data_IF_669725197803
#
_entry.id   IF_669725197803
#
_cell.length_a   1.000
_cell.length_b   1.000
_cell.length_c   1.000
_cell.angle_alpha   90.00
_cell.angle_beta   90.00
_cell.angle_gamma   90.00
#
_symmetry.space_group_name_H-M   'P 1'
#
loop_
_entity.id
_entity.type
_entity.pdbx_description
1 polymer ?
2 non-polymer ?
3 non-polymer ?
4 water ?
#
# COMPACT_ATOMS: atom_id res chain seq x y z
N UNK A 1 14.57 -0.55 -15.29
CA UNK A 1 14.87 -0.73 -13.85
C UNK A 1 13.75 -0.04 -12.97
N UNK A 2 13.99 1.23 -12.61
CA UNK A 2 13.15 2.00 -11.68
C UNK A 2 12.16 2.89 -12.34
N UNK A 3 10.96 2.86 -11.81
CA UNK A 3 9.85 3.70 -12.25
C UNK A 3 9.28 4.40 -11.00
N UNK A 4 9.02 5.70 -11.16
CA UNK A 4 8.47 6.54 -10.11
C UNK A 4 7.06 6.88 -10.51
N UNK A 5 6.08 6.64 -9.63
CA UNK A 5 4.72 6.91 -10.04
C UNK A 5 3.90 7.49 -8.94
N UNK A 6 2.74 7.97 -9.34
CA UNK A 6 1.81 8.61 -8.45
C UNK A 6 0.42 8.41 -9.05
N UNK A 7 -0.59 8.26 -8.21
CA UNK A 7 -1.98 8.21 -8.70
C UNK A 7 -2.82 9.25 -8.00
N UNK A 8 -3.88 9.70 -8.67
CA UNK A 8 -4.96 10.43 -8.03
C UNK A 8 -6.18 9.55 -8.16
N UNK A 9 -7.13 9.71 -7.24
CA UNK A 9 -8.20 8.72 -7.09
C UNK A 9 -9.23 9.28 -6.19
N UNK A 10 -10.43 8.69 -6.23
CA UNK A 10 -11.51 8.95 -5.27
C UNK A 10 -11.65 7.69 -4.38
N UNK A 11 -11.36 7.88 -3.10
CA UNK A 11 -11.23 6.82 -2.12
C UNK A 11 -12.26 7.08 -1.00
N UNK A 12 -13.17 6.14 -0.75
CA UNK A 12 -14.29 6.37 0.17
C UNK A 12 -14.36 5.41 1.39
N UNK A 13 -13.29 4.67 1.67
CA UNK A 13 -13.33 3.69 2.74
C UNK A 13 -13.67 2.31 2.24
N UNK A 14 -14.02 2.19 0.97
CA UNK A 14 -14.49 0.93 0.39
C UNK A 14 -13.72 0.63 -0.88
N UNK A 15 -13.77 1.56 -1.83
CA UNK A 15 -13.06 1.40 -3.07
C UNK A 15 -12.10 2.59 -3.32
N UNK A 16 -11.18 2.38 -4.25
CA UNK A 16 -10.29 3.42 -4.75
C UNK A 16 -10.61 3.58 -6.24
N UNK A 17 -11.33 4.62 -6.61
CA UNK A 17 -11.70 4.92 -8.00
C UNK A 17 -10.61 5.72 -8.66
N UNK A 18 -9.85 5.10 -9.56
CA UNK A 18 -8.73 5.74 -10.25
C UNK A 18 -9.12 6.94 -11.13
N UNK A 19 -8.50 8.08 -10.86
CA UNK A 19 -8.67 9.32 -11.66
C UNK A 19 -7.59 9.37 -12.73
N UNK A 20 -6.33 9.26 -12.29
CA UNK A 20 -5.19 9.43 -13.20
C UNK A 20 -3.94 8.72 -12.70
N UNK A 21 -3.01 8.39 -13.60
CA UNK A 21 -1.72 7.84 -13.17
C UNK A 21 -0.57 8.47 -13.95
N UNK A 22 0.54 8.78 -13.26
CA UNK A 22 1.71 9.36 -13.90
C UNK A 22 2.89 8.46 -13.57
N UNK A 23 3.67 8.07 -14.58
CA UNK A 23 4.82 7.13 -14.37
C UNK A 23 5.99 7.65 -15.15
N UNK A 24 7.12 7.70 -14.48
CA UNK A 24 8.31 8.27 -15.01
C UNK A 24 9.43 7.24 -14.73
N UNK A 25 10.18 6.88 -15.79
CA UNK A 25 11.29 5.92 -15.69
C UNK A 25 12.58 6.71 -15.54
N UNK A 26 13.64 6.08 -15.06
CA UNK A 26 14.98 6.69 -14.97
C UNK A 26 15.61 7.13 -16.32
N UNK A 27 15.12 6.56 -17.42
CA UNK A 27 15.72 6.78 -18.73
C UNK A 27 15.10 7.98 -19.47
N UNK A 28 14.18 8.70 -18.84
CA UNK A 28 13.59 9.81 -19.55
C UNK A 28 12.15 9.50 -19.97
N UNK A 29 11.81 8.23 -20.10
CA UNK A 29 10.45 7.90 -20.55
C UNK A 29 9.37 8.32 -19.56
N UNK A 30 8.27 8.86 -20.10
CA UNK A 30 7.12 9.34 -19.31
C UNK A 30 5.78 8.79 -19.86
N UNK A 31 4.88 8.51 -18.94
CA UNK A 31 3.57 8.04 -19.24
C UNK A 31 2.57 8.76 -18.33
N UNK A 32 1.48 9.19 -18.90
CA UNK A 32 0.42 9.82 -18.15
C UNK A 32 -0.93 9.50 -18.76
N UNK A 33 -1.93 9.18 -17.93
CA UNK A 33 -3.33 9.00 -18.43
C UNK A 33 -4.36 9.34 -17.38
N UNK A 34 -5.53 9.82 -17.82
CA UNK A 34 -6.68 10.02 -16.99
C UNK A 34 -7.77 8.99 -17.38
N UNK A 35 -8.42 8.39 -16.39
CA UNK A 35 -9.44 7.39 -16.63
C UNK A 35 -10.73 8.02 -17.09
N UNK A 36 -11.28 7.50 -18.19
CA UNK A 36 -12.62 7.92 -18.64
C UNK A 36 -13.72 7.40 -17.72
N UNK A 37 -13.36 6.54 -16.77
CA UNK A 37 -14.38 5.76 -16.10
C UNK A 37 -14.75 6.17 -14.70
N UNK A 38 -14.09 7.17 -14.10
CA UNK A 38 -14.48 7.59 -12.74
C UNK A 38 -15.64 8.60 -12.87
N UNK A 39 -16.41 8.75 -11.78
CA UNK A 39 -17.55 9.64 -11.68
C UNK A 39 -17.18 10.85 -10.87
N UNK A 40 -16.96 12.00 -11.55
CA UNK A 40 -16.48 13.21 -10.90
C UNK A 40 -17.44 13.71 -9.82
N UNK A 41 -18.73 13.37 -9.98
CA UNK A 41 -19.79 13.64 -9.01
C UNK A 41 -19.51 13.12 -7.60
N UNK A 42 -18.94 11.91 -7.52
CA UNK A 42 -18.54 11.31 -6.25
C UNK A 42 -17.36 11.99 -5.53
N UNK A 43 -16.65 12.89 -6.22
CA UNK A 43 -15.44 13.49 -5.64
C UNK A 43 -15.75 14.34 -4.43
N UNK A 44 -14.86 14.30 -3.44
CA UNK A 44 -14.93 15.25 -2.34
C UNK A 44 -14.40 16.65 -2.68
N UNK A 45 -14.56 17.57 -1.74
CA UNK A 45 -14.11 18.95 -1.88
C UNK A 45 -12.64 19.05 -2.24
N UNK A 46 -11.82 18.22 -1.60
CA UNK A 46 -10.39 18.24 -1.82
C UNK A 46 -10.02 17.87 -3.28
N UNK A 47 -10.68 16.85 -3.79
CA UNK A 47 -10.42 16.32 -5.12
C UNK A 47 -11.04 17.27 -6.16
N UNK A 48 -12.25 17.73 -5.89
CA UNK A 48 -12.86 18.83 -6.64
C UNK A 48 -11.96 20.10 -6.68
N UNK A 49 -11.35 20.48 -5.56
CA UNK A 49 -10.55 21.69 -5.55
C UNK A 49 -9.14 21.49 -6.13
N UNK A 50 -8.48 20.42 -5.74
CA UNK A 50 -7.06 20.31 -6.05
C UNK A 50 -6.71 19.32 -7.15
N UNK A 51 -7.65 18.43 -7.49
CA UNK A 51 -7.34 17.41 -8.50
C UNK A 51 -8.04 17.64 -9.84
N UNK A 52 -9.37 17.73 -9.82
CA UNK A 52 -10.21 17.90 -11.03
C UNK A 52 -9.88 19.12 -11.91
N UNK A 53 -9.55 20.26 -11.30
CA UNK A 53 -9.26 21.35 -12.25
C UNK A 53 -7.95 21.16 -13.02
N UNK A 54 -6.98 20.48 -12.42
CA UNK A 54 -5.70 20.19 -13.09
C UNK A 54 -5.76 19.21 -14.32
N UNK A 55 -6.85 18.46 -14.46
CA UNK A 55 -7.00 17.49 -15.55
C UNK A 55 -7.01 18.14 -16.96
N UNK A 56 -6.62 17.37 -18.00
CA UNK A 56 -6.68 17.89 -19.39
C UNK A 56 -8.13 18.10 -19.87
N UNK A 57 -8.32 18.87 -20.95
CA UNK A 57 -9.63 18.99 -21.65
C UNK A 57 -10.23 17.68 -22.19
N UNK A 58 -11.56 17.64 -22.35
CA UNK A 58 -12.33 16.48 -22.86
C UNK A 58 -11.75 15.73 -24.05
N UNK A 59 -11.32 16.43 -25.09
CA UNK A 59 -10.85 15.73 -26.29
C UNK A 59 -9.34 15.54 -26.31
N UNK A 60 -8.71 15.75 -25.16
CA UNK A 60 -7.31 15.34 -24.99
C UNK A 60 -7.14 13.84 -25.25
N UNK A 61 -6.01 13.44 -25.84
CA UNK A 61 -5.65 12.02 -25.96
C UNK A 61 -5.26 11.36 -24.63
N UNK A 62 -5.26 12.13 -23.54
CA UNK A 62 -4.81 11.55 -22.26
C UNK A 62 -5.95 10.81 -21.56
N UNK A 63 -7.21 11.19 -21.83
CA UNK A 63 -8.39 10.38 -21.42
C UNK A 63 -8.46 9.00 -22.12
N UNK A 64 -8.31 7.93 -21.33
CA UNK A 64 -8.31 6.55 -21.84
C UNK A 64 -9.24 5.70 -20.96
N UNK A 65 -9.62 4.52 -21.46
CA UNK A 65 -10.34 3.55 -20.66
C UNK A 65 -9.33 2.81 -19.71
N UNK A 66 -9.86 2.12 -18.71
CA UNK A 66 -9.02 1.41 -17.74
C UNK A 66 -8.32 0.26 -18.43
N UNK A 67 -8.99 -0.42 -19.37
CA UNK A 67 -8.39 -1.47 -20.23
C UNK A 67 -7.22 -0.91 -21.01
N UNK A 68 -7.46 0.23 -21.70
CA UNK A 68 -6.38 0.95 -22.39
C UNK A 68 -5.20 1.36 -21.52
N UNK A 69 -5.47 1.95 -20.35
CA UNK A 69 -4.37 2.28 -19.41
C UNK A 69 -3.52 1.07 -19.07
N UNK A 70 -4.13 -0.11 -18.86
CA UNK A 70 -3.40 -1.36 -18.48
C UNK A 70 -2.45 -1.86 -19.60
N UNK A 71 -3.02 -2.00 -20.79
CA UNK A 71 -2.28 -2.33 -21.99
C UNK A 71 -1.08 -1.35 -22.14
N UNK A 72 -1.37 -0.03 -22.09
CA UNK A 72 -0.32 1.00 -22.13
C UNK A 72 0.74 0.74 -21.09
N UNK A 73 0.35 0.41 -19.86
CA UNK A 73 1.33 0.18 -18.81
C UNK A 73 2.13 -1.11 -19.00
N UNK A 74 1.47 -2.17 -19.45
CA UNK A 74 2.20 -3.40 -19.78
C UNK A 74 3.32 -3.10 -20.78
N UNK A 75 3.07 -2.16 -21.68
CA UNK A 75 4.07 -1.82 -22.67
C UNK A 75 5.14 -0.88 -22.09
N UNK A 76 4.68 0.16 -21.37
CA UNK A 76 5.57 1.18 -20.85
C UNK A 76 6.53 0.61 -19.84
N UNK A 77 6.07 -0.33 -19.02
CA UNK A 77 6.90 -1.04 -18.02
C UNK A 77 7.72 -2.21 -18.59
N UNK A 78 7.50 -2.55 -19.87
CA UNK A 78 8.37 -3.49 -20.59
C UNK A 78 8.34 -4.80 -19.88
N UNK A 79 7.09 -5.17 -19.53
CA UNK A 79 6.87 -6.39 -18.82
C UNK A 79 7.49 -7.65 -19.45
N UNK A 80 7.75 -7.79 -20.68
CA UNK A 80 8.29 -9.00 -21.34
C UNK A 80 9.78 -8.85 -21.62
N UNK A 81 10.34 -7.70 -21.27
CA UNK A 81 11.80 -7.43 -21.35
C UNK A 81 12.59 -8.07 -20.22
N UNK A 82 13.92 -7.98 -20.27
CA UNK A 82 14.75 -8.70 -19.31
C UNK A 82 15.21 -7.93 -18.05
N UNK A 83 15.00 -6.60 -18.05
CA UNK A 83 15.21 -5.76 -16.85
C UNK A 83 14.26 -6.11 -15.70
N UNK A 84 14.78 -6.06 -14.47
CA UNK A 84 13.92 -6.17 -13.28
C UNK A 84 13.16 -4.88 -13.07
N UNK A 85 11.83 -4.96 -12.95
CA UNK A 85 10.96 -3.78 -12.69
C UNK A 85 10.97 -3.39 -11.22
N UNK A 86 11.33 -2.15 -10.95
CA UNK A 86 11.33 -1.70 -9.58
C UNK A 86 10.43 -0.46 -9.50
N UNK A 87 9.39 -0.54 -8.67
CA UNK A 87 8.45 0.54 -8.57
C UNK A 87 8.68 1.36 -7.33
N UNK A 88 8.53 2.68 -7.46
CA UNK A 88 8.79 3.64 -6.39
C UNK A 88 7.71 4.67 -6.40
N UNK A 89 7.23 5.01 -5.19
CA UNK A 89 6.29 6.07 -4.95
C UNK A 89 6.60 6.66 -3.57
N UNK A 90 6.12 7.86 -3.33
CA UNK A 90 6.27 8.50 -2.04
C UNK A 90 4.97 8.24 -1.30
N UNK A 91 5.00 7.53 -0.17
CA UNK A 91 3.74 7.22 0.60
C UNK A 91 2.82 6.44 -0.33
N UNK A 92 3.30 5.25 -0.75
CA UNK A 92 2.71 4.52 -1.85
C UNK A 92 1.64 3.43 -1.69
N UNK A 93 1.01 3.24 -0.52
CA UNK A 93 0.07 2.12 -0.31
C UNK A 93 -1.20 2.16 -1.18
N UNK A 94 -2.01 3.20 -1.05
CA UNK A 94 -3.14 3.39 -1.93
C UNK A 94 -2.77 3.48 -3.43
N UNK A 95 -1.62 4.10 -3.72
CA UNK A 95 -1.15 4.16 -5.07
C UNK A 95 -0.85 2.75 -5.58
N UNK A 96 -0.30 1.88 -4.74
CA UNK A 96 0.06 0.57 -5.20
C UNK A 96 -1.21 -0.25 -5.47
N UNK A 97 -2.21 -0.12 -4.59
CA UNK A 97 -3.48 -0.76 -4.84
C UNK A 97 -4.15 -0.26 -6.12
N UNK A 98 -4.24 1.05 -6.27
CA UNK A 98 -4.86 1.66 -7.47
C UNK A 98 -4.17 1.21 -8.79
N UNK A 99 -2.85 1.04 -8.74
CA UNK A 99 -2.10 0.58 -9.90
C UNK A 99 -2.43 -0.86 -10.16
N UNK A 100 -2.28 -1.72 -9.16
CA UNK A 100 -2.47 -3.15 -9.37
C UNK A 100 -3.92 -3.50 -9.70
N UNK A 101 -4.87 -2.71 -9.19
CA UNK A 101 -6.27 -2.97 -9.50
C UNK A 101 -6.64 -2.70 -10.97
N UNK A 102 -5.73 -2.12 -11.74
CA UNK A 102 -5.87 -2.05 -13.24
C UNK A 102 -5.86 -3.44 -13.90
N UNK A 103 -5.29 -4.45 -13.23
CA UNK A 103 -5.38 -5.87 -13.67
C UNK A 103 -6.39 -6.66 -12.83
N UNK A 104 -7.20 -6.02 -11.98
CA UNK A 104 -8.13 -6.76 -11.14
C UNK A 104 -7.51 -7.27 -9.85
N UNK A 105 -7.75 -8.55 -9.48
CA UNK A 105 -7.20 -9.14 -8.24
C UNK A 105 -5.68 -9.30 -8.30
N UNK A 106 -5.07 -9.40 -7.12
CA UNK A 106 -3.60 -9.44 -6.97
C UNK A 106 -3.00 -10.57 -7.77
N UNK A 107 -3.79 -11.63 -7.82
CA UNK A 107 -3.66 -12.79 -8.69
C UNK A 107 -3.31 -12.47 -10.14
N UNK A 108 -4.03 -11.53 -10.74
CA UNK A 108 -3.96 -11.27 -12.19
C UNK A 108 -2.82 -10.33 -12.59
N UNK A 109 -2.01 -9.88 -11.64
CA UNK A 109 -0.90 -8.99 -11.96
C UNK A 109 0.21 -9.76 -12.66
N UNK A 110 0.73 -9.23 -13.79
CA UNK A 110 1.77 -9.92 -14.54
C UNK A 110 2.89 -10.38 -13.61
N UNK A 111 3.41 -11.62 -13.83
CA UNK A 111 4.35 -12.23 -12.83
C UNK A 111 5.61 -11.36 -12.69
N UNK A 112 5.74 -10.44 -13.65
CA UNK A 112 6.88 -9.58 -13.81
C UNK A 112 6.83 -8.20 -13.06
N UNK A 113 5.63 -7.71 -12.73
CA UNK A 113 5.46 -6.48 -11.94
C UNK A 113 5.62 -6.85 -10.43
N UNK A 114 6.46 -6.10 -9.72
CA UNK A 114 6.64 -6.46 -8.30
C UNK A 114 5.34 -6.27 -7.49
N UNK A 115 5.25 -7.02 -6.41
CA UNK A 115 4.10 -7.04 -5.55
C UNK A 115 4.17 -5.99 -4.45
N UNK A 116 5.25 -5.23 -4.37
CA UNK A 116 5.34 -4.09 -3.49
C UNK A 116 5.92 -2.87 -4.25
N UNK A 117 5.62 -1.69 -3.71
CA UNK A 117 6.18 -0.46 -4.17
C UNK A 117 7.12 0.04 -3.06
N UNK A 118 8.32 0.42 -3.47
CA UNK A 118 9.29 0.92 -2.52
C UNK A 118 8.90 2.33 -2.15
N UNK A 119 9.11 2.68 -0.89
CA UNK A 119 8.49 3.83 -0.28
C UNK A 119 9.55 4.91 -0.18
N UNK A 120 9.40 5.94 -0.97
CA UNK A 120 10.47 6.88 -1.04
C UNK A 120 10.58 7.73 0.29
N UNK A 121 9.44 7.89 1.00
CA UNK A 121 9.43 8.59 2.25
C UNK A 121 10.34 7.84 3.25
N UNK A 122 10.34 6.51 3.18
CA UNK A 122 11.13 5.65 4.07
C UNK A 122 12.62 5.73 3.76
N UNK A 123 12.94 5.81 2.47
CA UNK A 123 14.33 6.02 2.06
C UNK A 123 14.84 7.38 2.52
N UNK A 124 14.02 8.41 2.33
CA UNK A 124 14.40 9.74 2.71
C UNK A 124 14.86 9.75 4.17
N UNK A 125 14.01 9.26 5.06
CA UNK A 125 14.30 9.18 6.49
C UNK A 125 15.50 8.34 6.73
N UNK A 126 15.56 7.21 6.09
CA UNK A 126 16.65 6.34 6.39
C UNK A 126 17.99 7.10 6.25
N UNK A 127 18.18 7.82 5.14
CA UNK A 127 19.44 8.54 4.82
C UNK A 127 19.51 9.86 5.54
N UNK A 128 18.88 9.98 6.69
CA UNK A 128 19.06 11.16 7.54
C UNK A 128 18.26 12.41 7.19
N UNK A 129 17.04 12.19 6.67
CA UNK A 129 16.09 13.27 6.34
C UNK A 129 16.69 14.50 5.62
N UNK A 130 17.53 14.31 4.57
CA UNK A 130 18.17 15.48 3.92
C UNK A 130 17.16 16.53 3.35
N UNK A 131 17.56 17.80 3.30
CA UNK A 131 16.67 18.85 2.82
C UNK A 131 16.33 18.67 1.34
N UNK A 132 15.04 18.70 1.04
CA UNK A 132 14.59 18.49 -0.32
C UNK A 132 14.17 19.83 -0.90
N UNK A 133 14.23 19.98 -2.23
CA UNK A 133 13.69 21.19 -2.79
C UNK A 133 12.19 21.24 -2.48
N UNK A 134 11.56 22.43 -2.62
CA UNK A 134 10.13 22.57 -2.34
C UNK A 134 9.35 21.73 -3.34
N UNK A 135 8.18 21.24 -2.93
CA UNK A 135 7.31 20.56 -3.86
C UNK A 135 6.89 21.61 -4.91
N UNK A 136 6.68 21.18 -6.18
CA UNK A 136 6.22 22.17 -7.19
C UNK A 136 4.78 22.60 -6.89
N UNK A 137 4.38 23.75 -7.43
CA UNK A 137 3.05 24.33 -7.19
C UNK A 137 1.96 23.75 -8.12
N UNK A 138 2.36 22.74 -8.92
CA UNK A 138 1.57 22.09 -9.98
C UNK A 138 1.08 20.73 -9.45
N UNK A 139 1.56 20.41 -8.26
CA UNK A 139 1.28 19.18 -7.54
C UNK A 139 -0.22 18.84 -7.42
N UNK A 140 -0.47 17.54 -7.32
CA UNK A 140 -1.80 16.93 -7.44
C UNK A 140 -2.15 16.63 -8.92
N UNK A 141 -1.17 16.90 -9.78
CA UNK A 141 -1.15 16.39 -11.14
C UNK A 141 -0.23 15.15 -11.13
N UNK A 142 -0.76 13.97 -11.49
CA UNK A 142 -0.05 12.72 -11.25
C UNK A 142 1.32 12.68 -11.89
N UNK A 143 1.43 13.26 -13.07
CA UNK A 143 2.71 13.30 -13.77
C UNK A 143 3.79 14.19 -13.14
N UNK A 144 3.40 15.41 -12.75
CA UNK A 144 4.27 16.35 -12.00
C UNK A 144 4.75 15.73 -10.68
N UNK A 145 3.83 15.10 -9.97
CA UNK A 145 4.18 14.40 -8.76
C UNK A 145 5.15 13.24 -9.07
N UNK A 146 4.85 12.38 -10.03
CA UNK A 146 5.77 11.28 -10.37
C UNK A 146 7.17 11.79 -10.71
N UNK A 147 7.25 12.80 -11.57
CA UNK A 147 8.52 13.48 -11.92
C UNK A 147 9.30 14.02 -10.73
N UNK A 148 8.58 14.65 -9.81
CA UNK A 148 9.23 15.20 -8.60
C UNK A 148 9.78 14.10 -7.71
N UNK A 149 9.07 12.96 -7.63
CA UNK A 149 9.62 11.79 -6.92
C UNK A 149 10.97 11.33 -7.51
N UNK A 150 11.08 11.23 -8.85
CA UNK A 150 12.37 10.83 -9.48
C UNK A 150 13.52 11.84 -9.07
N UNK A 151 13.25 13.14 -9.24
CA UNK A 151 14.05 14.25 -8.73
C UNK A 151 14.51 14.00 -7.29
N UNK A 152 13.59 13.80 -6.35
CA UNK A 152 13.99 13.55 -4.96
C UNK A 152 14.77 12.23 -4.79
N UNK A 153 14.42 11.19 -5.52
CA UNK A 153 15.21 9.97 -5.46
C UNK A 153 16.69 10.23 -5.85
N UNK A 154 16.87 10.98 -6.94
CA UNK A 154 18.23 11.35 -7.44
C UNK A 154 19.01 12.12 -6.41
N UNK A 155 18.37 13.12 -5.83
CA UNK A 155 18.98 13.89 -4.73
C UNK A 155 19.31 13.07 -3.49
N UNK A 156 18.38 12.27 -3.05
CA UNK A 156 18.57 11.48 -1.83
C UNK A 156 19.74 10.48 -1.93
N UNK A 157 19.87 9.85 -3.10
CA UNK A 157 20.83 8.78 -3.32
C UNK A 157 22.14 9.32 -3.93
N UNK A 158 22.34 10.63 -3.93
CA UNK A 158 23.48 11.19 -4.67
C UNK A 158 24.91 10.97 -4.11
N UNK A 159 25.05 10.26 -2.97
CA UNK A 159 26.38 9.74 -2.46
C UNK A 159 26.34 8.30 -1.85
N UNK A 160 25.63 7.38 -2.53
CA UNK A 160 25.22 6.10 -1.91
C UNK A 160 26.24 4.93 -2.05
N UNK B 1 6.61 2.71 20.31
CA UNK B 1 6.83 3.38 19.02
C UNK B 1 6.48 2.48 17.81
N UNK B 2 7.01 1.25 17.75
CA UNK B 2 7.03 0.40 16.49
C UNK B 2 6.12 -0.80 16.53
N UNK B 3 5.27 -0.91 15.52
CA UNK B 3 4.31 -2.02 15.45
C UNK B 3 4.50 -2.75 14.14
N UNK B 4 4.50 -4.08 14.19
CA UNK B 4 4.64 -4.96 13.02
C UNK B 4 3.34 -5.66 12.81
N UNK B 5 2.80 -5.61 11.59
CA UNK B 5 1.47 -6.13 11.41
C UNK B 5 1.27 -6.92 10.10
N UNK B 6 0.18 -7.66 10.04
CA UNK B 6 -0.20 -8.41 8.87
C UNK B 6 -1.71 -8.64 8.92
N UNK B 7 -2.32 -8.75 7.75
CA UNK B 7 -3.74 -9.01 7.63
C UNK B 7 -3.95 -10.15 6.63
N UNK B 8 -5.07 -10.86 6.78
CA UNK B 8 -5.55 -11.76 5.75
C UNK B 8 -6.88 -11.17 5.27
N UNK B 9 -7.21 -11.41 4.02
CA UNK B 9 -8.35 -10.67 3.46
C UNK B 9 -8.82 -11.38 2.24
N UNK B 10 -10.00 -10.95 1.72
CA UNK B 10 -10.53 -11.42 0.45
C UNK B 10 -10.55 -10.20 -0.43
N UNK B 11 -9.83 -10.27 -1.53
CA UNK B 11 -9.71 -9.09 -2.35
C UNK B 11 -10.06 -9.47 -3.79
N UNK B 12 -10.91 -8.66 -4.44
CA UNK B 12 -11.51 -9.01 -5.75
C UNK B 12 -11.22 -7.99 -6.84
N UNK B 13 -10.15 -7.25 -6.67
CA UNK B 13 -9.87 -6.19 -7.58
C UNK B 13 -10.64 -4.91 -7.32
N UNK B 14 -11.60 -4.95 -6.38
CA UNK B 14 -12.41 -3.79 -6.03
C UNK B 14 -12.41 -3.51 -4.59
N UNK B 15 -12.77 -4.48 -3.75
CA UNK B 15 -12.73 -4.25 -2.31
C UNK B 15 -11.71 -5.22 -1.70
N UNK B 16 -11.29 -4.88 -0.49
CA UNK B 16 -10.45 -5.75 0.37
C UNK B 16 -11.29 -6.02 1.61
N UNK B 17 -11.84 -7.24 1.71
CA UNK B 17 -12.68 -7.58 2.85
C UNK B 17 -11.83 -8.25 3.89
N UNK B 18 -11.67 -7.61 5.04
CA UNK B 18 -10.73 -8.09 6.07
C UNK B 18 -11.22 -9.38 6.71
N UNK B 19 -10.36 -10.37 6.71
CA UNK B 19 -10.55 -11.62 7.44
C UNK B 19 -9.98 -11.47 8.88
N UNK B 20 -8.68 -11.11 8.98
CA UNK B 20 -7.99 -11.08 10.27
C UNK B 20 -6.80 -10.13 10.30
N UNK B 21 -6.36 -9.75 11.51
CA UNK B 21 -5.16 -8.88 11.68
C UNK B 21 -4.46 -9.30 12.95
N UNK B 22 -3.15 -9.38 12.83
CA UNK B 22 -2.28 -9.51 13.98
C UNK B 22 -1.31 -8.36 13.99
N UNK B 23 -1.11 -7.78 15.17
CA UNK B 23 -0.16 -6.68 15.36
C UNK B 23 0.75 -7.05 16.55
N UNK B 24 2.06 -6.96 16.37
CA UNK B 24 2.97 -7.20 17.48
C UNK B 24 3.78 -5.95 17.71
N UNK B 25 3.83 -5.53 18.96
CA UNK B 25 4.59 -4.35 19.35
C UNK B 25 6.07 -4.74 19.59
N UNK B 26 6.98 -3.81 19.32
CA UNK B 26 8.39 -4.05 19.62
C UNK B 26 8.63 -4.35 21.12
N UNK B 27 7.79 -3.78 22.01
CA UNK B 27 7.87 -4.01 23.45
C UNK B 27 7.34 -5.38 23.88
N UNK B 28 6.73 -6.13 22.95
CA UNK B 28 6.29 -7.54 23.21
C UNK B 28 4.80 -7.84 23.23
N UNK B 29 3.98 -6.79 23.31
CA UNK B 29 2.54 -6.98 23.29
C UNK B 29 2.06 -7.48 21.93
N UNK B 30 0.97 -8.27 21.91
CA UNK B 30 0.46 -8.88 20.72
C UNK B 30 -1.05 -8.69 20.65
N UNK B 31 -1.55 -8.45 19.44
CA UNK B 31 -2.97 -8.36 19.22
C UNK B 31 -3.33 -9.23 18.07
N UNK B 32 -4.46 -9.93 18.18
CA UNK B 32 -4.99 -10.72 17.06
C UNK B 32 -6.51 -10.77 17.13
N UNK B 33 -7.19 -10.54 16.01
CA UNK B 33 -8.63 -10.61 15.93
C UNK B 33 -9.04 -11.06 14.54
N UNK B 34 -10.20 -11.72 14.49
CA UNK B 34 -10.77 -12.22 13.28
C UNK B 34 -12.12 -11.56 13.18
N UNK B 35 -12.45 -11.09 11.99
CA UNK B 35 -13.68 -10.33 11.71
C UNK B 35 -14.93 -11.21 11.49
N UNK B 36 -16.03 -10.86 12.16
CA UNK B 36 -17.29 -11.62 12.08
C UNK B 36 -18.14 -11.15 10.90
N UNK B 37 -17.59 -10.27 10.07
CA UNK B 37 -18.36 -9.53 9.04
C UNK B 37 -17.93 -9.86 7.62
N UNK B 38 -16.80 -10.52 7.45
CA UNK B 38 -16.45 -10.99 6.11
C UNK B 38 -17.33 -12.20 5.81
N UNK B 39 -17.61 -12.37 4.52
CA UNK B 39 -18.46 -13.44 3.99
C UNK B 39 -17.52 -14.55 3.53
N UNK B 40 -17.52 -15.68 4.25
CA UNK B 40 -16.60 -16.81 3.90
C UNK B 40 -16.85 -17.41 2.51
N UNK B 41 -18.07 -17.27 2.01
CA UNK B 41 -18.48 -17.87 0.72
C UNK B 41 -17.87 -17.13 -0.46
N UNK B 42 -17.57 -15.84 -0.25
CA UNK B 42 -16.93 -14.98 -1.25
C UNK B 42 -15.43 -15.27 -1.41
N UNK B 43 -14.90 -16.22 -0.62
CA UNK B 43 -13.48 -16.57 -0.61
C UNK B 43 -13.07 -17.32 -1.87
N UNK B 44 -11.96 -16.88 -2.46
CA UNK B 44 -11.35 -17.57 -3.60
C UNK B 44 -10.76 -18.84 -3.02
N UNK B 45 -10.33 -19.78 -3.87
CA UNK B 45 -9.93 -21.09 -3.35
C UNK B 45 -8.59 -21.12 -2.60
N UNK B 46 -7.68 -20.24 -2.96
CA UNK B 46 -6.45 -20.08 -2.19
C UNK B 46 -6.72 -19.70 -0.70
N UNK B 47 -7.61 -18.74 -0.48
CA UNK B 47 -8.05 -18.33 0.86
C UNK B 47 -8.76 -19.48 1.60
N UNK B 48 -9.67 -20.16 0.90
CA UNK B 48 -10.35 -21.36 1.42
C UNK B 48 -9.44 -22.46 1.93
N UNK B 49 -8.28 -22.61 1.28
CA UNK B 49 -7.32 -23.69 1.56
C UNK B 49 -6.27 -23.28 2.62
N UNK B 50 -5.75 -22.07 2.49
CA UNK B 50 -4.62 -21.63 3.28
C UNK B 50 -4.97 -20.73 4.45
N UNK B 51 -6.08 -20.00 4.33
CA UNK B 51 -6.39 -19.01 5.33
C UNK B 51 -7.52 -19.45 6.25
N UNK B 52 -8.66 -19.83 5.67
CA UNK B 52 -9.87 -20.12 6.46
C UNK B 52 -9.67 -21.24 7.48
N UNK B 53 -9.00 -22.35 7.08
CA UNK B 53 -8.81 -23.46 8.03
C UNK B 53 -7.93 -23.14 9.26
N UNK B 54 -7.17 -22.04 9.20
CA UNK B 54 -6.32 -21.63 10.32
C UNK B 54 -7.02 -20.69 11.32
N UNK B 55 -8.23 -20.24 11.00
CA UNK B 55 -9.02 -19.35 11.85
C UNK B 55 -9.45 -20.05 13.15
N UNK B 56 -9.54 -19.30 14.27
CA UNK B 56 -9.98 -19.92 15.54
C UNK B 56 -11.36 -20.53 15.41
N UNK B 57 -11.74 -21.48 16.31
CA UNK B 57 -13.14 -21.91 16.33
C UNK B 57 -14.10 -20.72 16.61
N UNK B 58 -15.33 -20.77 16.03
CA UNK B 58 -16.35 -19.70 16.07
C UNK B 58 -16.68 -19.12 17.47
N UNK B 59 -16.61 -19.96 18.50
CA UNK B 59 -16.97 -19.51 19.86
C UNK B 59 -15.87 -18.66 20.56
N UNK B 60 -14.70 -18.62 19.93
CA UNK B 60 -13.53 -17.86 20.41
C UNK B 60 -13.80 -16.33 20.47
N UNK B 61 -13.44 -15.71 21.61
CA UNK B 61 -13.53 -14.23 21.80
C UNK B 61 -12.56 -13.50 20.87
N UNK B 62 -11.72 -14.29 20.17
CA UNK B 62 -10.89 -13.80 19.06
C UNK B 62 -11.75 -13.23 17.92
N UNK B 63 -12.97 -13.73 17.79
CA UNK B 63 -13.92 -13.23 16.77
C UNK B 63 -14.50 -11.89 17.22
N UNK B 64 -14.23 -10.80 16.49
CA UNK B 64 -14.70 -9.50 16.92
C UNK B 64 -15.35 -8.77 15.71
N UNK B 65 -16.23 -7.82 16.00
CA UNK B 65 -16.85 -7.00 14.96
C UNK B 65 -15.81 -5.99 14.42
N UNK B 66 -16.09 -5.36 13.28
CA UNK B 66 -15.14 -4.42 12.68
C UNK B 66 -14.96 -3.25 13.63
N UNK B 67 -16.04 -2.88 14.31
CA UNK B 67 -15.98 -1.72 15.20
C UNK B 67 -15.18 -2.05 16.47
N UNK B 68 -15.29 -3.30 16.92
CA UNK B 68 -14.50 -3.81 18.03
C UNK B 68 -13.01 -3.77 17.68
N UNK B 69 -12.64 -4.32 16.53
CA UNK B 69 -11.25 -4.29 16.08
C UNK B 69 -10.75 -2.85 16.05
N UNK B 70 -11.53 -1.93 15.49
CA UNK B 70 -11.05 -0.57 15.39
C UNK B 70 -10.80 -0.05 16.81
N UNK B 71 -11.75 -0.28 17.72
CA UNK B 71 -11.58 0.17 19.10
C UNK B 71 -10.43 -0.57 19.78
N UNK B 72 -10.29 -1.85 19.49
CA UNK B 72 -9.16 -2.58 20.06
C UNK B 72 -7.83 -1.97 19.64
N UNK B 73 -7.75 -1.54 18.38
CA UNK B 73 -6.47 -1.06 17.81
C UNK B 73 -6.10 0.36 18.31
N UNK B 74 -7.12 1.20 18.50
CA UNK B 74 -6.90 2.56 19.05
C UNK B 74 -6.24 2.47 20.44
N UNK B 75 -6.74 1.54 21.26
CA UNK B 75 -6.16 1.28 22.59
C UNK B 75 -4.79 0.57 22.45
N UNK B 76 -4.71 -0.40 21.55
CA UNK B 76 -3.48 -1.19 21.41
C UNK B 76 -2.35 -0.36 20.80
N UNK B 77 -2.69 0.55 19.89
CA UNK B 77 -1.67 1.44 19.34
C UNK B 77 -1.37 2.68 20.19
N UNK B 78 -2.03 2.88 21.33
CA UNK B 78 -1.73 4.04 22.20
C UNK B 78 -1.67 5.35 21.42
N UNK B 79 -2.73 5.50 20.64
CA UNK B 79 -2.90 6.57 19.68
C UNK B 79 -3.17 7.86 20.41
N UNK B 80 -3.46 7.76 21.70
CA UNK B 80 -3.64 8.96 22.51
C UNK B 80 -2.47 9.29 23.44
N UNK B 81 -1.50 8.40 23.36
CA UNK B 81 -0.36 8.50 24.17
C UNK B 81 0.61 9.45 23.56
N UNK B 82 1.80 9.24 24.03
CA UNK B 82 2.87 10.19 23.98
C UNK B 82 3.68 9.84 22.75
N UNK B 83 3.88 8.54 22.59
CA UNK B 83 4.82 8.01 21.62
C UNK B 83 4.47 8.18 20.14
N UNK B 84 5.51 8.28 19.31
CA UNK B 84 5.35 8.21 17.85
C UNK B 84 4.96 6.78 17.51
N UNK B 85 3.87 6.60 16.76
CA UNK B 85 3.56 5.31 16.18
C UNK B 85 4.25 5.19 14.84
N UNK B 86 4.94 4.09 14.66
CA UNK B 86 5.50 3.72 13.41
C UNK B 86 4.99 2.34 13.02
N UNK B 87 4.40 2.18 11.84
CA UNK B 87 3.83 0.93 11.42
C UNK B 87 4.79 0.31 10.45
N UNK B 88 4.96 -1.01 10.58
CA UNK B 88 5.78 -1.84 9.69
C UNK B 88 5.02 -3.10 9.19
N UNK B 89 5.21 -3.42 7.91
CA UNK B 89 4.73 -4.66 7.31
C UNK B 89 5.70 -5.13 6.21
N UNK B 90 5.55 -6.38 5.78
CA UNK B 90 6.33 -6.91 4.69
C UNK B 90 5.42 -6.92 3.47
N UNK B 91 5.76 -6.17 2.43
CA UNK B 91 4.93 -6.01 1.21
C UNK B 91 3.51 -5.82 1.65
N UNK B 92 3.30 -4.69 2.35
CA UNK B 92 2.03 -4.44 2.98
C UNK B 92 1.15 -3.31 2.46
N UNK B 93 1.24 -2.96 1.17
CA UNK B 93 0.29 -2.04 0.52
C UNK B 93 -1.21 -2.40 0.77
N UNK B 94 -1.62 -3.59 0.36
CA UNK B 94 -2.97 -4.07 0.64
C UNK B 94 -3.25 -4.12 2.16
N UNK B 95 -2.25 -4.55 2.97
CA UNK B 95 -2.37 -4.60 4.46
C UNK B 95 -2.68 -3.24 5.08
N UNK B 96 -2.02 -2.23 4.52
CA UNK B 96 -2.14 -0.87 4.94
C UNK B 96 -3.52 -0.31 4.60
N UNK B 97 -3.99 -0.56 3.40
CA UNK B 97 -5.34 -0.10 3.02
C UNK B 97 -6.38 -0.82 3.90
N UNK B 98 -6.20 -2.12 4.12
CA UNK B 98 -7.10 -2.90 4.96
C UNK B 98 -7.14 -2.38 6.41
N UNK B 99 -5.97 -2.01 6.91
CA UNK B 99 -5.93 -1.43 8.23
C UNK B 99 -6.62 -0.03 8.29
N UNK B 100 -6.31 0.83 7.32
CA UNK B 100 -6.89 2.17 7.40
C UNK B 100 -8.41 2.15 7.23
N UNK B 101 -8.90 1.15 6.49
CA UNK B 101 -10.32 1.09 6.18
C UNK B 101 -11.15 0.59 7.37
N UNK B 102 -10.47 0.22 8.46
CA UNK B 102 -11.12 0.05 9.74
C UNK B 102 -11.65 1.40 10.30
N UNK B 103 -11.00 2.50 9.93
CA UNK B 103 -11.51 3.79 10.29
C UNK B 103 -12.45 4.37 9.20
N UNK B 104 -12.18 4.04 7.93
CA UNK B 104 -12.97 4.53 6.82
C UNK B 104 -12.10 5.12 5.72
N UNK B 105 -12.56 6.23 5.11
CA UNK B 105 -11.65 6.94 4.17
C UNK B 105 -10.43 7.40 4.94
N UNK B 106 -9.36 7.75 4.23
CA UNK B 106 -8.13 8.20 4.89
C UNK B 106 -8.35 9.49 5.67
N UNK B 107 -9.32 10.27 5.24
CA UNK B 107 -9.94 11.34 6.05
C UNK B 107 -10.20 11.03 7.56
N UNK B 108 -10.71 9.83 7.85
CA UNK B 108 -11.22 9.42 9.16
C UNK B 108 -10.20 8.74 10.02
N UNK B 109 -8.97 8.65 9.56
CA UNK B 109 -7.90 8.01 10.31
C UNK B 109 -7.45 8.86 11.52
N UNK B 110 -7.21 8.25 12.71
CA UNK B 110 -6.77 9.06 13.85
C UNK B 110 -5.50 9.88 13.54
N UNK B 111 -5.42 11.11 14.03
CA UNK B 111 -4.27 11.97 13.66
C UNK B 111 -2.86 11.39 13.92
N UNK B 112 -2.70 10.57 14.96
CA UNK B 112 -1.39 9.99 15.28
C UNK B 112 -1.01 8.70 14.53
N UNK B 113 -1.93 8.09 13.80
CA UNK B 113 -1.59 6.89 13.01
C UNK B 113 -0.87 7.32 11.72
N UNK B 114 0.32 6.73 11.43
CA UNK B 114 1.04 7.15 10.24
C UNK B 114 0.21 6.90 8.96
N UNK B 115 0.35 7.81 7.99
CA UNK B 115 -0.26 7.73 6.69
C UNK B 115 0.46 6.75 5.72
N UNK B 116 1.48 6.09 6.23
CA UNK B 116 2.17 5.06 5.44
C UNK B 116 2.72 3.99 6.38
N UNK B 117 2.91 2.80 5.83
CA UNK B 117 3.48 1.73 6.55
C UNK B 117 4.87 1.56 5.97
N UNK B 118 5.89 1.45 6.82
CA UNK B 118 7.22 1.14 6.30
C UNK B 118 7.26 -0.30 5.82
N UNK B 119 8.11 -0.53 4.84
CA UNK B 119 8.06 -1.72 4.06
C UNK B 119 9.31 -2.46 4.46
N UNK B 120 9.13 -3.51 5.23
CA UNK B 120 10.24 -4.27 5.77
C UNK B 120 11.10 -5.04 4.75
N UNK B 121 10.51 -5.45 3.63
CA UNK B 121 11.26 -6.01 2.53
C UNK B 121 12.27 -5.02 1.94
N UNK B 122 11.86 -3.76 1.80
CA UNK B 122 12.74 -2.66 1.36
C UNK B 122 13.94 -2.46 2.28
N UNK B 123 13.71 -2.46 3.59
CA UNK B 123 14.78 -2.37 4.55
C UNK B 123 15.74 -3.56 4.44
N UNK B 124 15.18 -4.77 4.48
CA UNK B 124 15.93 -6.00 4.23
C UNK B 124 16.83 -5.95 2.97
N UNK B 125 16.29 -5.47 1.84
CA UNK B 125 17.08 -5.25 0.61
C UNK B 125 18.10 -4.11 0.76
N UNK B 126 17.76 -3.10 1.53
CA UNK B 126 18.69 -2.02 1.75
C UNK B 126 19.86 -2.49 2.61
N UNK B 127 19.59 -3.38 3.57
CA UNK B 127 20.65 -3.91 4.40
C UNK B 127 21.38 -5.11 3.77
N UNK B 128 21.22 -5.28 2.46
CA UNK B 128 21.87 -6.34 1.70
C UNK B 128 21.30 -7.76 1.83
N UNK B 129 20.00 -7.90 2.06
CA UNK B 129 19.38 -9.25 2.09
C UNK B 129 19.99 -10.33 3.07
N UNK B 130 20.25 -9.96 4.35
CA UNK B 130 20.82 -10.92 5.34
C UNK B 130 19.97 -12.18 5.53
N UNK B 131 20.60 -13.32 5.83
CA UNK B 131 19.90 -14.62 5.98
C UNK B 131 18.81 -14.68 7.09
N UNK B 132 17.61 -15.15 6.71
CA UNK B 132 16.42 -15.17 7.59
C UNK B 132 16.09 -16.58 8.13
N UNK B 133 15.29 -16.69 9.22
CA UNK B 133 14.88 -18.04 9.58
C UNK B 133 13.90 -18.60 8.52
N UNK B 134 13.96 -19.93 8.22
CA UNK B 134 12.90 -20.59 7.40
C UNK B 134 11.43 -20.23 7.82
N UNK B 135 10.47 -20.46 6.91
CA UNK B 135 9.07 -20.04 7.14
C UNK B 135 8.44 -20.78 8.34
N UNK B 136 7.58 -20.08 9.14
CA UNK B 136 6.69 -20.83 10.05
C UNK B 136 5.73 -21.78 9.28
N UNK B 137 5.41 -22.93 9.89
CA UNK B 137 4.56 -23.94 9.24
C UNK B 137 3.10 -23.45 9.24
N UNK B 138 2.82 -22.56 10.18
CA UNK B 138 1.49 -21.97 10.36
C UNK B 138 1.37 -20.55 9.76
N UNK B 139 2.01 -20.38 8.59
CA UNK B 139 1.95 -19.11 7.81
C UNK B 139 0.54 -18.87 7.27
N UNK B 140 0.24 -17.62 6.92
CA UNK B 140 -1.15 -17.16 6.62
C UNK B 140 -2.08 -17.29 7.84
N UNK B 141 -1.49 -17.42 9.03
CA UNK B 141 -2.11 -16.92 10.24
C UNK B 141 -1.48 -15.52 10.43
N UNK B 142 -2.32 -14.48 10.55
CA UNK B 142 -1.82 -13.10 10.53
C UNK B 142 -0.91 -12.80 11.73
N UNK B 143 -1.21 -13.42 12.88
CA UNK B 143 -0.38 -13.21 14.09
C UNK B 143 1.01 -13.79 13.91
N UNK B 144 1.03 -15.04 13.48
CA UNK B 144 2.26 -15.70 13.10
C UNK B 144 3.09 -14.86 12.13
N UNK B 145 2.42 -14.45 11.06
CA UNK B 145 3.02 -13.66 10.01
C UNK B 145 3.62 -12.39 10.70
N UNK B 146 2.85 -11.72 11.57
CA UNK B 146 3.26 -10.44 12.20
C UNK B 146 4.45 -10.66 13.13
N UNK B 147 4.36 -11.70 14.00
CA UNK B 147 5.52 -12.14 14.83
C UNK B 147 6.81 -12.37 14.03
N UNK B 148 6.71 -13.03 12.89
CA UNK B 148 7.91 -13.25 12.06
C UNK B 148 8.50 -11.93 11.56
N UNK B 149 7.63 -10.96 11.28
CA UNK B 149 8.08 -9.67 10.79
C UNK B 149 8.99 -8.99 11.82
N UNK B 150 8.56 -9.01 13.08
CA UNK B 150 9.36 -8.41 14.16
C UNK B 150 10.69 -9.17 14.29
N UNK B 151 10.58 -10.51 14.24
CA UNK B 151 11.76 -11.37 14.28
C UNK B 151 12.75 -10.97 13.16
N UNK B 152 12.29 -10.83 11.91
CA UNK B 152 13.16 -10.41 10.82
C UNK B 152 13.73 -9.03 11.13
N UNK B 153 12.84 -8.10 11.49
CA UNK B 153 13.26 -6.75 11.81
C UNK B 153 14.44 -6.66 12.80
N UNK B 154 14.28 -7.29 13.97
CA UNK B 154 15.35 -7.44 14.98
C UNK B 154 16.66 -8.05 14.42
N UNK B 155 16.53 -9.11 13.62
CA UNK B 155 17.68 -9.66 12.92
C UNK B 155 18.38 -8.63 12.04
N UNK B 156 17.63 -7.96 11.17
CA UNK B 156 18.15 -7.03 10.17
C UNK B 156 18.93 -5.89 10.84
N UNK B 157 18.41 -5.43 11.98
CA UNK B 157 18.94 -4.25 12.66
C UNK B 157 19.91 -4.60 13.83
N UNK B 158 20.46 -5.81 13.83
CA UNK B 158 21.49 -6.20 14.83
C UNK B 158 22.93 -6.18 14.27
X LIG C 1 -5.87 12.80 -0.86
X LIG C 1 -6.88 13.38 -0.08
X LIG C 1 -6.44 14.34 0.81
X LIG C 1 -5.13 14.78 1.00
X LIG C 1 -4.14 14.14 0.15
X LIG C 1 -4.54 13.20 -0.72
X LIG C 1 -8.07 13.08 -0.14
X LIG C 1 -4.91 15.66 1.84
X LIG C 1 -6.23 11.71 -1.88
X LIG C 1 -6.90 12.20 -3.17
X LIG C 1 -8.02 11.41 -3.50
X LIG C 1 -5.75 12.18 -4.17
X LIG C 1 -4.90 11.02 -3.69
X LIG C 1 -6.15 12.00 -5.49
X LIG C 1 -5.09 10.96 -2.26
X LIG C 1 -3.42 11.19 -3.94
X LIG C 1 -3.04 12.55 -3.74
X LIG C 1 -1.56 13.08 -3.99
X LIG C 1 -0.84 12.30 -5.04
X LIG C 1 -0.97 13.17 -2.64
X LIG D 1 -0.69 9.81 -4.76
X LIG E 1 4.28 9.16 -5.40
X LIG F 1 -0.46 13.00 -6.71
X LIG G 1 -3.17 -14.05 -1.36
X LIG G 1 -3.68 -14.77 -2.45
X LIG G 1 -2.75 -15.61 -3.07
X LIG G 1 -1.42 -15.80 -2.74
X LIG G 1 -0.97 -15.02 -1.59
X LIG G 1 -1.83 -14.19 -0.98
X LIG G 1 -4.84 -14.70 -2.86
X LIG G 1 -0.74 -16.58 -3.40
X LIG G 1 -4.08 -13.09 -0.58
X LIG G 1 -5.17 -13.70 0.32
X LIG G 1 -6.37 -12.98 0.05
X LIG G 1 -4.56 -13.50 1.72
X LIG G 1 -3.84 -12.17 1.57
X LIG G 1 -5.48 -13.44 2.79
X LIG G 1 -3.31 -12.20 0.21
X LIG G 1 -2.65 -11.98 2.47
X LIG G 1 -1.81 -13.14 2.39
X LIG G 1 -0.41 -13.20 3.17
X LIG G 1 -0.57 -12.71 4.62
X LIG G 1 0.51 -12.55 2.22
X LIG H 1 1.03 -10.50 4.21
X LIG I 1 -18.89 -3.43 13.37
X LIG J 1 -0.25 -13.01 6.38
#
# INVERSE_FOLDING_TARGET
>A
VRYFYDTEFIEDGHTIELISIGVVAEDGREYYAVSTEFDPERAGSWVRTHVLPKLPPPASQLWRSRQQIRLDLEEFLRIDGTDSIELWAWVGAYDHVALCQLWGPMTALPPTVPRFTRELRQLWEDRGCPRMPPRPRDVHDALVDARDQLRRFRLITSTDDAGRGAAR
>B
VRYFYDTEFIEDGHTIELISIGVVAEDGREYYAVSTEFDPERAGSWVRTHVLPKLPPPASQLWRSRQQIRLDLEEFLRIDGTDSIELWAWVGAYDHVALCQLWGPMTALPPTVPRFTRELRQLWEDRGCPRMPPRPRDVHDALVDARDQLRRFRLITSTDDAGRGAAR
>C hetero
1 U5P N1 C2 N3 C4 C5 C6 O2 O4 C1' C2' O2' C3' C4' O3' O4' C5' O5' P O2P O3P
>D hetero
1 MG MG
>E hetero
1 MG MG
>F hetero
1 MG MG
>G hetero
1 U5P N1 C2 N3 C4 C5 C6 O2 O4 C1' C2' O2' C3' C4' O3' O4' C5' O5' P O2P O3P
>H hetero
1 MG MG
>I hetero
1 MG MG
>J hetero
1 MG MG
#
